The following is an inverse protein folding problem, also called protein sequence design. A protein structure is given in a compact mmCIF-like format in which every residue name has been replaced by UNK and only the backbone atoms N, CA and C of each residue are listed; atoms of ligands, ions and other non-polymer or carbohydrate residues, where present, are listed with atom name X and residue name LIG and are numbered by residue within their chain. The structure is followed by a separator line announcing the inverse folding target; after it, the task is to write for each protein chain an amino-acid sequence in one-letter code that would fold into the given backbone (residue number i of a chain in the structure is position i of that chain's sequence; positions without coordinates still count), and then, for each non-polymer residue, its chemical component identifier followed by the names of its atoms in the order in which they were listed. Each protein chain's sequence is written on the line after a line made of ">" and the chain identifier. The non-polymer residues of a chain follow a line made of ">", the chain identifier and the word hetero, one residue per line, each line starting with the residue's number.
data_IF_372048658843
#
_entry.id   IF_372048658843
#
_cell.length_a   1.000
_cell.length_b   1.000
_cell.length_c   1.000
_cell.angle_alpha   90.00
_cell.angle_beta   90.00
_cell.angle_gamma   90.00
#
_symmetry.space_group_name_H-M   'P 1'
#
loop_
_entity.id
_entity.type
_entity.pdbx_description
1 polymer ?
#
# COMPACT_ATOMS: atom_id res chain seq x y z
N UNK A 1 5.25 -4.16 72.13
CA UNK A 1 5.80 -5.57 72.52
C UNK A 1 5.74 -6.62 70.83
N UNK A 2 7.02 -6.78 70.46
CA UNK A 2 8.10 -6.94 70.86
C UNK A 2 8.87 -6.89 69.27
N UNK A 3 9.96 -6.11 69.03
CA UNK A 3 10.69 -6.12 68.24
C UNK A 3 11.47 -7.22 67.76
N UNK A 4 11.83 -7.52 67.17
CA UNK A 4 12.88 -8.60 66.90
C UNK A 4 13.97 -8.44 65.51
N UNK A 5 14.72 -7.25 65.36
CA UNK A 5 16.05 -6.80 64.77
C UNK A 5 16.74 -8.16 64.62
N UNK A 6 17.39 -8.49 63.13
CA UNK A 6 17.86 -9.33 63.10
C UNK A 6 19.01 -8.95 61.99
N UNK A 7 20.31 -8.68 61.94
CA UNK A 7 21.45 -8.37 61.48
C UNK A 7 21.78 -8.99 60.34
N UNK A 8 22.40 -8.36 59.11
CA UNK A 8 23.08 -8.48 58.15
C UNK A 8 24.30 -9.96 58.08
N UNK A 9 23.79 -10.48 56.81
CA UNK A 9 25.29 -11.22 55.94
C UNK A 9 25.25 -10.86 54.90
N UNK A 10 26.35 -9.92 54.36
CA UNK A 10 27.00 -10.15 52.92
C UNK A 10 27.17 -11.37 52.32
N UNK A 11 26.86 -11.45 51.38
CA UNK A 11 27.56 -13.14 50.95
C UNK A 11 28.48 -12.53 49.86
N UNK A 12 29.15 -13.04 49.28
CA UNK A 12 30.70 -12.45 48.71
C UNK A 12 30.30 -12.28 46.95
N UNK A 13 30.63 -10.73 46.67
CA UNK A 13 30.75 -10.53 45.19
C UNK A 13 31.37 -11.60 44.29
N UNK A 14 31.00 -12.73 43.71
CA UNK A 14 31.61 -13.25 42.72
C UNK A 14 31.50 -12.51 41.04
N UNK A 15 33.13 -11.99 41.20
CA UNK A 15 33.34 -11.25 39.48
C UNK A 15 32.62 -12.09 38.49
N UNK A 16 31.99 -11.55 37.81
CA UNK A 16 31.65 -11.58 36.80
C UNK A 16 32.21 -10.74 35.35
N UNK A 17 32.96 -12.07 34.80
CA UNK A 17 33.56 -11.53 33.29
C UNK A 17 33.11 -10.34 32.91
N UNK A 18 33.49 -9.24 31.95
CA UNK A 18 32.63 -8.56 31.16
C UNK A 18 32.34 -8.99 30.00
N UNK A 19 31.15 -9.03 30.09
CA UNK A 19 30.09 -9.79 28.83
C UNK A 19 30.42 -8.43 27.63
N UNK A 20 31.28 -8.83 26.61
CA UNK A 20 31.59 -8.30 25.62
C UNK A 20 30.16 -7.83 24.75
N UNK A 21 29.68 -6.41 24.96
CA UNK A 21 28.48 -6.42 24.25
C UNK A 21 28.92 -5.82 23.42
N UNK A 22 28.19 -7.09 22.18
CA UNK A 22 28.54 -7.04 21.18
C UNK A 22 27.85 -5.64 20.48
N UNK A 23 28.54 -4.82 19.40
CA UNK A 23 27.64 -3.61 19.29
C UNK A 23 26.53 -3.85 18.68
N UNK A 24 25.27 -3.18 19.26
CA UNK A 24 23.99 -3.13 18.90
C UNK A 24 24.00 -2.12 17.67
N UNK A 25 23.73 -2.72 16.78
CA UNK A 25 23.71 -2.26 15.11
C UNK A 25 23.27 -0.41 15.37
N UNK A 26 24.35 0.49 15.31
CA UNK A 26 23.35 1.87 14.95
C UNK A 26 21.76 2.27 14.35
N UNK A 27 21.29 2.26 15.50
CA UNK A 27 19.99 2.75 15.18
C UNK A 27 19.42 3.35 13.65
N UNK A 28 19.27 2.36 13.16
CA UNK A 28 18.98 2.31 11.87
C UNK A 28 17.79 3.63 11.27
N UNK A 29 18.59 4.89 11.30
CA UNK A 29 17.72 5.90 11.16
C UNK A 29 16.08 5.28 10.17
N UNK A 30 15.20 5.32 10.33
CA UNK A 30 14.23 4.78 9.63
C UNK A 30 14.37 6.25 8.39
N UNK A 31 14.35 5.93 7.45
CA UNK A 31 14.32 7.24 6.42
C UNK A 31 12.51 7.59 6.65
N UNK A 32 13.39 8.72 7.07
CA UNK A 32 11.73 9.78 6.72
C UNK A 32 10.83 8.91 6.01
N UNK A 33 9.57 8.25 6.09
CA UNK A 33 9.20 7.85 5.23
C UNK A 33 8.62 8.72 4.10
N UNK A 34 8.81 8.93 2.61
CA UNK A 34 8.45 10.21 2.13
C UNK A 34 7.36 9.64 1.93
N UNK A 35 6.03 10.02 2.87
CA UNK A 35 4.85 10.46 2.51
C UNK A 35 4.99 10.02 1.32
N UNK A 36 3.60 9.26 0.65
CA UNK A 36 3.09 9.20 -1.01
C UNK A 36 2.97 10.13 -1.13
N UNK A 37 3.85 10.87 -2.61
CA UNK A 37 4.31 12.49 -2.76
C UNK A 37 2.79 12.80 -3.29
N UNK A 38 2.15 13.30 -1.96
CA UNK A 38 1.04 13.43 -2.03
C UNK A 38 0.79 14.73 -3.56
N UNK A 39 -0.17 14.24 -4.44
CA UNK A 39 -0.44 15.06 -5.82
C UNK A 39 0.01 16.94 -5.21
N UNK A 40 -0.02 17.21 -4.24
CA UNK A 40 -0.07 18.34 -3.98
C UNK A 40 2.00 18.57 -3.88
N UNK A 41 2.96 17.74 -3.60
CA UNK A 41 4.20 17.66 -4.09
C UNK A 41 4.56 17.70 -5.33
N UNK A 42 3.90 16.72 -6.18
CA UNK A 42 4.17 16.50 -7.52
C UNK A 42 3.92 17.57 -8.56
N UNK A 43 3.23 18.58 -8.15
CA UNK A 43 1.79 19.91 -8.40
C UNK A 43 3.16 20.78 -8.52
N UNK A 44 3.46 21.02 -6.87
CA UNK A 44 4.39 21.85 -6.02
C UNK A 44 5.99 21.93 -6.99
N UNK A 45 6.29 20.58 -7.14
CA UNK A 45 7.75 20.96 -7.70
C UNK A 45 7.93 20.70 -9.27
N UNK A 46 6.79 20.01 -10.01
CA UNK A 46 6.81 20.08 -11.29
C UNK A 46 6.15 21.06 -12.23
N UNK A 47 4.99 21.79 -11.73
CA UNK A 47 3.87 22.28 -12.31
C UNK A 47 3.81 23.82 -12.04
N UNK A 48 4.18 24.29 -10.75
CA UNK A 48 4.04 25.30 -9.90
C UNK A 48 4.71 26.50 -10.51
N UNK A 49 6.13 25.90 -10.88
CA UNK A 49 7.08 27.16 -11.06
C UNK A 49 6.46 27.78 -12.72
N UNK A 50 6.12 26.52 -13.16
CA UNK A 50 5.52 27.37 -14.81
C UNK A 50 4.15 28.16 -14.93
N UNK A 51 3.29 27.88 -13.85
CA UNK A 51 2.42 27.95 -13.50
C UNK A 51 2.60 29.98 -13.31
N UNK A 52 3.31 30.22 -12.00
CA UNK A 52 3.48 31.48 -11.52
C UNK A 52 4.32 31.74 -13.09
N UNK A 53 5.17 31.64 -13.69
CA UNK A 53 5.92 32.14 -14.42
C UNK A 53 5.25 32.36 -15.19
N UNK A 54 4.14 31.74 -15.42
CA UNK A 54 3.63 32.25 -17.10
C UNK A 54 2.70 33.28 -16.29
N UNK A 55 1.66 33.78 -15.36
CA UNK A 55 1.22 34.47 -14.58
C UNK A 55 1.95 35.72 -14.51
N UNK A 56 2.89 35.48 -13.86
CA UNK A 56 3.98 36.97 -13.56
C UNK A 56 4.58 37.26 -14.64
N UNK A 57 4.64 36.35 -15.94
CA UNK A 57 5.41 37.15 -17.42
C UNK A 57 4.34 37.98 -17.84
N UNK A 58 2.97 37.40 -17.65
CA UNK A 58 1.73 38.49 -18.18
C UNK A 58 1.49 39.40 -17.69
N UNK A 59 1.39 39.56 -16.16
CA UNK A 59 1.47 40.88 -15.28
C UNK A 59 2.59 42.14 -15.48
N UNK A 60 3.81 41.22 -15.64
CA UNK A 60 4.89 42.26 -15.94
C UNK A 60 4.84 43.10 -17.39
N UNK A 61 4.31 41.92 -18.27
CA UNK A 61 4.00 42.99 -19.77
C UNK A 61 2.85 43.72 -19.76
N UNK A 62 1.89 43.77 -18.84
CA UNK A 62 1.06 45.00 -18.59
C UNK A 62 1.37 46.08 -18.48
N UNK A 63 3.28 46.78 -17.76
CA UNK A 63 3.09 47.98 -17.45
C UNK A 63 3.88 48.66 -18.31
N UNK A 64 4.51 48.09 -19.22
CA UNK A 64 5.98 48.52 -20.13
C UNK A 64 5.00 49.31 -21.11
N UNK A 65 4.02 49.42 -21.71
CA UNK A 65 3.08 49.51 -23.06
C UNK A 65 1.95 51.02 -22.80
N UNK A 66 1.95 52.27 -21.81
CA UNK A 66 1.34 53.15 -21.95
C UNK A 66 1.52 54.38 -22.71
N UNK A 67 2.02 53.98 -23.69
CA UNK A 67 1.84 55.45 -24.98
C UNK A 67 2.33 54.88 -26.14
N UNK A 68 1.65 54.76 -27.24
CA UNK A 68 1.63 54.89 -28.60
C UNK A 68 0.42 54.37 -29.20
N UNK A 69 -0.19 54.36 -30.00
CA UNK A 69 -1.07 54.57 -30.83
C UNK A 69 -2.60 53.30 -30.35
N UNK A 70 -3.76 54.50 -30.34
CA UNK A 70 -5.08 54.43 -30.03
C UNK A 70 -5.89 53.38 -30.72
N UNK A 71 -5.65 52.84 -32.11
CA UNK A 71 -5.93 51.83 -32.37
C UNK A 71 -5.35 50.37 -32.52
N UNK A 72 -4.23 51.00 -32.92
CA UNK A 72 -3.35 49.20 -32.75
C UNK A 72 -3.46 48.62 -30.90
N UNK A 73 -3.23 49.52 -30.47
CA UNK A 73 -3.52 49.46 -28.53
C UNK A 73 -5.17 48.48 -28.72
N UNK A 74 -5.91 48.48 -28.88
CA UNK A 74 -7.21 47.96 -29.04
C UNK A 74 -7.26 46.87 -29.62
N UNK A 75 -6.86 46.67 -31.10
CA UNK A 75 -6.47 44.91 -31.16
C UNK A 75 -5.56 44.05 -30.67
N UNK A 76 -4.15 44.56 -29.85
CA UNK A 76 -3.13 44.05 -28.87
C UNK A 76 -4.03 43.81 -27.81
N UNK A 77 -4.46 44.85 -27.23
CA UNK A 77 -5.64 44.30 -25.61
C UNK A 77 -6.51 43.06 -25.93
N UNK A 78 -7.04 43.47 -26.87
CA UNK A 78 -8.56 42.37 -27.22
C UNK A 78 -7.64 41.12 -27.45
N UNK A 79 -6.89 40.97 -28.27
CA UNK A 79 -5.41 39.83 -28.62
C UNK A 79 -4.92 38.84 -27.27
N UNK A 80 -4.62 39.64 -26.20
CA UNK A 80 -3.89 39.49 -25.25
C UNK A 80 -4.84 39.34 -23.81
N UNK A 81 -6.05 39.53 -23.98
CA UNK A 81 -7.49 38.90 -23.13
C UNK A 81 -7.68 38.06 -23.11
N UNK A 82 -8.24 37.73 -24.96
CA UNK A 82 -8.20 36.34 -25.05
C UNK A 82 -7.63 35.39 -25.28
N UNK A 83 -6.38 35.80 -25.19
CA UNK A 83 -4.89 34.38 -24.67
C UNK A 83 -5.49 34.78 -23.35
N UNK A 84 -5.18 35.82 -22.13
CA UNK A 84 -5.71 35.30 -20.91
C UNK A 84 -6.67 34.75 -20.74
N UNK A 85 -8.17 34.96 -21.27
CA UNK A 85 -9.37 33.79 -21.37
C UNK A 85 -9.05 32.05 -21.45
N UNK A 86 -8.47 32.30 -22.44
CA UNK A 86 -7.53 30.79 -23.17
C UNK A 86 -7.68 30.39 -21.85
N UNK A 87 -6.54 30.96 -21.71
CA UNK A 87 -5.24 30.20 -20.25
C UNK A 87 -6.16 29.99 -18.76
N UNK A 88 -7.01 30.81 -18.72
CA UNK A 88 -7.77 30.68 -17.37
C UNK A 88 -8.60 29.19 -18.10
N UNK A 89 -9.13 29.17 -19.37
CA UNK A 89 -10.12 28.51 -19.62
C UNK A 89 -9.03 26.92 -19.77
N UNK A 90 -7.70 26.67 -20.20
CA UNK A 90 -7.10 25.37 -19.94
C UNK A 90 -7.10 24.96 -18.81
N UNK A 91 -6.81 25.97 -18.19
CA UNK A 91 -6.02 25.64 -16.14
C UNK A 91 -7.97 25.36 -15.60
N UNK A 92 -8.28 25.88 -15.77
CA UNK A 92 -10.19 25.26 -15.15
C UNK A 92 -10.64 23.99 -15.68
N UNK A 93 -10.26 23.57 -16.93
CA UNK A 93 -10.21 22.29 -16.94
C UNK A 93 -9.67 21.24 -16.87
N UNK A 94 -7.87 21.65 -16.41
CA UNK A 94 -7.38 20.81 -15.88
C UNK A 94 -6.98 20.89 -14.67
N UNK A 95 -7.75 21.56 -13.91
CA UNK A 95 -8.26 21.39 -12.20
C UNK A 95 -9.71 20.84 -12.23
N UNK A 96 -10.10 20.77 -13.06
CA UNK A 96 -11.53 19.74 -12.75
C UNK A 96 -11.18 18.81 -13.31
N UNK A 97 -10.84 18.24 -14.08
CA UNK A 97 -9.79 16.26 -14.34
C UNK A 97 -9.60 16.52 -13.40
N UNK A 98 -8.38 16.80 -12.56
CA UNK A 98 -7.09 16.57 -11.61
C UNK A 98 -8.25 16.27 -10.36
N UNK A 99 -9.43 17.57 -10.01
CA UNK A 99 -10.03 17.32 -8.77
C UNK A 99 -11.21 16.23 -8.87
N UNK A 100 -11.56 15.83 -10.08
CA UNK A 100 -12.52 14.68 -10.32
C UNK A 100 -11.78 13.46 -9.98
N UNK A 101 -10.58 13.50 -10.38
CA UNK A 101 -9.80 12.13 -10.46
C UNK A 101 -9.41 12.25 -8.83
N UNK A 102 -9.41 12.82 -8.08
CA UNK A 102 -9.25 13.07 -6.41
C UNK A 102 -9.86 12.44 -5.60
N UNK A 103 -11.86 13.23 -6.35
CA UNK A 103 -13.01 12.66 -5.66
C UNK A 103 -13.35 11.32 -6.15
N UNK A 104 -13.37 10.58 -7.08
CA UNK A 104 -13.55 9.80 -7.20
C UNK A 104 -12.53 8.25 -6.28
N UNK A 105 -11.37 8.84 -5.65
CA UNK A 105 -10.94 8.03 -4.94
C UNK A 105 -11.34 8.46 -3.28
N UNK A 106 -12.47 9.19 -3.16
CA UNK A 106 -13.16 9.95 -1.92
C UNK A 106 -12.00 11.31 -1.27
N UNK A 107 -11.11 11.49 -2.24
CA UNK A 107 -9.93 12.56 -1.75
C UNK A 107 -10.64 14.01 -1.88
N UNK A 108 -11.56 14.19 -1.25
CA UNK A 108 -12.52 15.19 -1.40
C UNK A 108 -11.87 16.73 -0.78
N UNK A 109 -11.16 16.47 0.23
CA UNK A 109 -10.02 17.71 0.65
C UNK A 109 -8.97 18.53 -0.43
N UNK A 110 -8.45 17.42 -0.97
CA UNK A 110 -7.72 18.07 -2.08
C UNK A 110 -8.20 18.18 -3.16
N UNK A 111 -9.55 17.94 -3.90
CA UNK A 111 -10.35 17.98 -4.87
C UNK A 111 -10.63 19.32 -4.69
N UNK A 112 -10.60 19.78 -3.48
CA UNK A 112 -11.53 21.14 -3.21
C UNK A 112 -10.14 22.16 -2.52
N UNK A 113 -9.06 21.53 -2.70
CA UNK A 113 -8.03 22.44 -2.60
C UNK A 113 -7.41 22.85 -3.87
N UNK A 114 -7.57 21.62 -4.89
CA UNK A 114 -7.33 22.00 -6.28
C UNK A 114 -8.10 22.77 -7.22
N UNK A 115 -9.46 22.98 -6.74
CA UNK A 115 -10.35 23.72 -7.20
C UNK A 115 -9.95 24.99 -6.63
N UNK A 116 -9.52 26.05 -5.13
CA UNK A 116 -9.59 26.68 -4.71
C UNK A 116 -8.14 27.41 -5.85
N UNK A 117 -6.92 26.69 -5.79
CA UNK A 117 -5.81 26.78 -6.85
C UNK A 117 -6.61 27.78 -8.21
N UNK A 118 -7.45 27.72 -8.59
CA UNK A 118 -7.89 28.76 -9.53
C UNK A 118 -7.23 29.87 -9.82
N UNK A 119 -6.24 30.20 -10.68
CA UNK A 119 -6.01 31.61 -10.67
C UNK A 119 -6.72 32.65 -11.37
N UNK A 120 -7.85 32.23 -11.92
CA UNK A 120 -8.98 33.18 -12.64
C UNK A 120 -9.69 33.72 -10.80
N UNK A 121 -9.48 32.94 -9.76
CA UNK A 121 -10.28 33.15 -8.31
C UNK A 121 -11.49 32.15 -8.87
N UNK A 122 -11.98 31.60 -7.37
CA UNK A 122 -12.92 30.15 -7.74
C UNK A 122 -14.18 30.78 -7.83
N UNK A 123 -14.54 31.86 -6.84
CA UNK A 123 -15.79 32.60 -7.15
C UNK A 123 -16.50 33.10 -8.60
N UNK A 124 -15.06 33.33 -9.40
CA UNK A 124 -15.48 33.90 -10.98
C UNK A 124 -15.84 32.94 -11.96
N UNK A 125 -15.48 31.13 -11.29
CA UNK A 125 -15.84 30.62 -11.90
C UNK A 125 -16.99 29.50 -11.49
N UNK A 126 -18.61 30.06 -11.88
CA UNK A 126 -19.22 28.75 -11.49
C UNK A 126 -19.63 27.86 -11.43
N UNK A 127 -19.01 26.90 -12.53
CA UNK A 127 -18.53 25.45 -12.54
C UNK A 127 -17.83 25.08 -11.57
N UNK A 128 -16.11 25.50 -11.24
CA UNK A 128 -15.20 24.94 -10.30
C UNK A 128 -16.33 25.44 -9.00
N UNK A 129 -16.82 26.33 -9.24
CA UNK A 129 -17.23 27.16 -7.69
C UNK A 129 -18.43 25.87 -7.18
N UNK A 130 -19.31 25.07 -8.00
CA UNK A 130 -20.43 24.33 -8.21
C UNK A 130 -19.79 23.10 -7.96
N UNK A 131 -18.42 22.68 -7.80
CA UNK A 131 -17.76 21.25 -8.18
C UNK A 131 -17.11 21.31 -6.48
N UNK A 132 -16.53 22.66 -6.13
CA UNK A 132 -16.18 23.09 -4.74
C UNK A 132 -17.28 22.53 -3.59
N UNK A 133 -18.22 22.73 -3.95
CA UNK A 133 -19.38 22.99 -3.41
C UNK A 133 -19.78 21.04 -2.58
N UNK A 134 -19.87 20.56 -4.11
CA UNK A 134 -20.43 19.24 -4.07
C UNK A 134 -19.52 18.52 -3.42
N UNK A 135 -17.81 18.91 -3.88
CA UNK A 135 -17.13 17.96 -3.06
C UNK A 135 -17.04 18.18 -1.35
N UNK A 136 -17.64 19.60 -0.68
CA UNK A 136 -17.89 19.68 0.38
C UNK A 136 -18.87 19.54 1.08
N UNK A 137 -20.19 19.05 0.73
CA UNK A 137 -21.29 18.47 0.94
C UNK A 137 -20.77 16.89 1.34
N UNK A 138 -20.64 16.47 -0.27
CA UNK A 138 -19.98 14.92 -0.33
C UNK A 138 -19.39 15.10 1.30
N UNK A 139 -18.24 15.56 1.39
CA UNK A 139 -17.69 14.87 2.53
C UNK A 139 -17.38 15.05 3.60
N UNK A 140 -18.83 15.98 4.34
CA UNK A 140 -19.75 16.27 5.07
C UNK A 140 -20.75 15.20 5.60
N UNK A 141 -21.16 14.13 4.41
CA UNK A 141 -21.76 12.92 4.31
C UNK A 141 -21.20 11.88 4.61
N UNK A 142 -19.67 11.98 4.93
CA UNK A 142 -19.02 10.53 4.98
C UNK A 142 -19.49 10.16 6.11
N UNK A 143 -18.77 8.98 6.45
CA UNK A 143 -19.04 7.96 7.76
C UNK A 143 -17.66 7.82 8.46
N UNK A 144 -17.68 8.03 9.15
CA UNK A 144 -16.07 7.72 10.08
C UNK A 144 -15.75 5.85 10.03
N UNK A 145 -14.98 5.25 9.76
CA UNK A 145 -14.21 4.25 10.34
C UNK A 145 -12.68 4.53 10.73
N UNK A 146 -13.34 4.26 12.33
CA UNK A 146 -12.13 4.26 12.91
C UNK A 146 -11.30 2.75 14.04
N UNK A 147 -12.30 1.83 13.53
CA UNK A 147 -12.07 0.58 14.01
C UNK A 147 -10.65 -0.26 13.16
N UNK A 148 -9.84 -0.47 13.53
CA UNK A 148 -9.32 -1.40 12.71
C UNK A 148 -9.65 -3.08 12.85
N UNK A 149 -10.51 -3.48 13.83
CA UNK A 149 -10.79 -4.93 14.50
C UNK A 149 -12.34 -4.77 13.49
N UNK A 150 -12.83 -3.88 12.77
CA UNK A 150 -14.00 -4.21 11.99
C UNK A 150 -13.75 -4.01 10.39
N UNK A 151 -12.62 -4.19 10.42
CA UNK A 151 -11.69 -4.18 8.89
C UNK A 151 -11.21 -5.66 8.31
N UNK A 152 -12.24 -6.14 7.43
CA UNK A 152 -11.86 -7.29 6.80
C UNK A 152 -10.37 -7.22 5.84
N UNK A 153 -9.61 -8.09 5.78
CA UNK A 153 -8.81 -8.66 4.93
C UNK A 153 -8.22 -10.14 4.60
N UNK A 154 -8.23 -9.83 3.51
CA UNK A 154 -7.97 -10.80 2.55
C UNK A 154 -6.67 -10.96 2.27
N UNK A 155 -5.86 -12.11 2.15
CA UNK A 155 -4.47 -12.64 1.68
C UNK A 155 -4.75 -13.70 0.76
N UNK A 156 -3.83 -13.59 -0.27
CA UNK A 156 -3.46 -13.92 -1.90
C UNK A 156 -2.18 -14.44 -1.91
N UNK A 157 -2.44 -15.43 -2.74
CA UNK A 157 -0.96 -15.93 -3.24
C UNK A 157 -0.58 -15.93 -4.58
N UNK A 158 0.27 -16.16 -4.90
CA UNK A 158 0.30 -15.61 -6.33
C UNK A 158 -0.63 -16.49 -6.88
N UNK A 159 -1.45 -15.81 -8.12
CA UNK A 159 -2.31 -16.61 -8.67
C UNK A 159 -1.89 -17.11 -10.15
N UNK A 160 -3.12 -18.42 -9.92
CA UNK A 160 -2.89 -19.48 -11.30
C UNK A 160 -3.33 -18.93 -12.40
N UNK A 161 -2.40 -18.44 -13.75
CA UNK A 161 -2.91 -17.76 -15.33
C UNK A 161 -3.19 -18.94 -16.31
N UNK A 162 -2.75 -20.08 -16.02
CA UNK A 162 -3.56 -21.37 -16.82
C UNK A 162 -3.40 -22.65 -15.85
N UNK A 163 -4.61 -22.55 -15.52
CA UNK A 163 -5.22 -24.08 -14.80
C UNK A 163 -5.15 -25.40 -15.03
N UNK A 164 -4.81 -25.36 -16.47
CA UNK A 164 -5.01 -26.82 -17.04
C UNK A 164 -3.33 -27.13 -17.21
N UNK A 165 -2.52 -26.47 -17.24
CA UNK A 165 -0.91 -26.28 -16.56
C UNK A 165 -0.59 -26.59 -15.89
N UNK A 166 -1.11 -25.97 -14.49
CA UNK A 166 -0.93 -26.04 -13.17
C UNK A 166 -1.43 -27.45 -12.67
N UNK A 167 -2.69 -27.71 -12.86
CA UNK A 167 -3.12 -29.41 -12.58
C UNK A 167 -2.47 -30.23 -13.33
N UNK A 168 -1.53 -30.08 -14.25
CA UNK A 168 -1.24 -31.06 -15.03
C UNK A 168 0.08 -31.34 -14.05
N UNK A 169 0.63 -30.48 -13.78
CA UNK A 169 1.99 -30.37 -12.60
C UNK A 169 2.20 -31.98 -12.27
N UNK A 170 3.00 -33.37 -12.56
CA UNK A 170 2.80 -34.29 -11.46
C UNK A 170 2.79 -33.97 -10.14
N UNK A 171 4.07 -33.33 -9.62
CA UNK A 171 4.98 -33.01 -8.24
C UNK A 171 3.74 -32.67 -7.54
N UNK A 172 3.12 -31.55 -7.71
CA UNK A 172 2.39 -30.58 -7.20
C UNK A 172 0.85 -29.72 -7.90
N UNK A 173 0.60 -30.24 -8.56
CA UNK A 173 -0.78 -30.09 -9.64
C UNK A 173 -2.02 -30.39 -8.26
N UNK A 174 -2.03 -30.60 -7.47
CA UNK A 174 -3.24 -31.00 -6.35
C UNK A 174 -2.60 -30.15 -5.54
N UNK A 175 -1.60 -29.65 -5.16
CA UNK A 175 -1.65 -28.19 -4.31
C UNK A 175 -1.93 -26.94 -5.30
N UNK A 176 -1.41 -26.89 -6.32
CA UNK A 176 -2.12 -25.92 -7.19
C UNK A 176 -3.23 -25.91 -7.30
N UNK A 177 -4.30 -26.74 -7.56
CA UNK A 177 -5.63 -26.53 -7.48
C UNK A 177 -5.94 -26.69 -6.14
N UNK A 178 -5.49 -27.18 -4.78
CA UNK A 178 -5.94 -26.58 -3.87
C UNK A 178 -5.93 -25.19 -3.09
N UNK A 179 -4.85 -24.62 -2.98
CA UNK A 179 -3.69 -23.28 -2.83
C UNK A 179 -3.94 -22.52 -3.06
N UNK A 180 -4.16 -22.38 -4.51
CA UNK A 180 -4.37 -21.17 -5.37
C UNK A 180 -5.40 -20.76 -5.61
N UNK A 181 -5.98 -20.05 -6.03
CA UNK A 181 -7.22 -19.01 -7.17
C UNK A 181 -6.38 -18.59 -8.45
N UNK A 182 -7.26 -18.55 -9.46
CA UNK A 182 -6.87 -18.26 -10.94
C UNK A 182 -6.99 -16.64 -10.60
N UNK A 183 -6.71 -15.93 -11.69
CA UNK A 183 -6.89 -14.43 -12.60
C UNK A 183 -7.95 -14.01 -12.69
N UNK A 184 -8.65 -15.28 -13.30
CA UNK A 184 -10.41 -15.20 -13.24
C UNK A 184 -10.86 -15.15 -11.90
N UNK A 185 -10.95 -16.30 -11.06
CA UNK A 185 -11.80 -15.97 -9.57
C UNK A 185 -11.03 -15.02 -8.88
N UNK A 186 -10.09 -14.44 -8.78
CA UNK A 186 -9.90 -13.23 -8.34
C UNK A 186 -10.54 -12.01 -8.82
N UNK A 187 -11.06 -12.00 -10.37
CA UNK A 187 -11.73 -10.94 -10.96
C UNK A 187 -13.00 -11.25 -10.34
N UNK A 188 -13.55 -12.00 -10.17
CA UNK A 188 -14.88 -12.28 -9.78
C UNK A 188 -14.93 -11.51 -8.37
N UNK A 189 -13.76 -12.08 -7.33
CA UNK A 189 -14.05 -11.48 -5.88
C UNK A 189 -13.82 -9.92 -6.20
N UNK A 190 -13.11 -9.32 -7.00
CA UNK A 190 -12.85 -8.11 -7.29
C UNK A 190 -14.64 -7.18 -7.37
N UNK A 191 -14.92 -8.36 -8.70
CA UNK A 191 -16.65 -7.41 -8.82
C UNK A 191 -17.54 -7.53 -7.95
N UNK A 192 -17.10 -9.23 -7.02
CA UNK A 192 -18.16 -8.81 -6.04
C UNK A 192 -18.21 -8.17 -4.66
N UNK A 193 -16.97 -7.87 -4.38
CA UNK A 193 -16.31 -7.12 -3.62
C UNK A 193 -16.81 -5.50 -3.65
N UNK A 194 -16.46 -5.17 -4.76
CA UNK A 194 -17.15 -3.27 -5.45
C UNK A 194 -18.54 -3.36 -5.62
N UNK A 195 -19.29 -4.54 -6.15
CA UNK A 195 -20.84 -4.70 -5.94
C UNK A 195 -21.67 -4.54 -4.68
N UNK A 196 -20.55 -5.32 -3.56
CA UNK A 196 -20.68 -5.26 -2.26
C UNK A 196 -20.55 -3.69 -1.49
N UNK A 197 -19.79 -2.59 -1.89
CA UNK A 197 -19.75 -1.59 -1.28
C UNK A 197 -18.23 -1.32 -1.08
N UNK A 198 -17.29 -2.36 -1.17
CA UNK A 198 -16.58 -2.42 -0.23
C UNK A 198 -15.02 -1.65 -1.17
N UNK A 199 -14.18 -1.10 -0.67
CA UNK A 199 -13.11 0.24 -1.16
C UNK A 199 -11.98 -0.14 -0.67
N UNK A 200 -10.70 -0.73 -0.83
CA UNK A 200 -9.74 -0.86 -0.88
C UNK A 200 -9.05 0.27 -0.19
N UNK A 201 -8.37 0.01 1.24
CA UNK A 201 -7.78 0.89 1.81
C UNK A 201 -6.33 0.51 2.08
N UNK A 202 -5.36 1.17 2.65
CA UNK A 202 -4.31 1.27 3.58
C UNK A 202 -4.13 1.00 4.69
N UNK A 203 -3.42 0.12 5.64
CA UNK A 203 -2.99 0.11 6.45
C UNK A 203 -2.60 1.65 7.35
N UNK A 204 -2.12 1.91 6.71
CA UNK A 204 -1.56 3.64 7.15
C UNK A 204 -2.41 4.54 6.89
N UNK A 205 -4.19 4.16 6.82
CA UNK A 205 -4.96 4.73 6.90
C UNK A 205 -5.30 4.89 7.91
N UNK A 206 -5.51 3.66 8.85
CA UNK A 206 -5.39 3.26 9.94
C UNK A 206 -5.15 3.54 11.25
N UNK A 207 -3.66 3.76 10.88
CA UNK A 207 -2.47 3.93 11.61
C UNK A 207 -1.42 4.72 10.85
N UNK A 208 -0.89 5.83 11.21
CA UNK A 208 0.51 6.47 10.65
C UNK A 208 1.21 6.67 11.51
N UNK A 209 2.43 6.33 10.78
CA UNK A 209 3.88 6.38 12.08
C UNK A 209 4.14 8.16 12.32
N UNK A 210 4.55 8.19 13.43
CA UNK A 210 4.94 9.04 14.32
C UNK A 210 6.03 9.09 14.75
N UNK A 211 7.37 10.22 14.73
CA UNK A 211 8.20 10.32 15.52
C UNK A 211 8.07 11.25 16.61
N UNK A 212 8.12 10.98 17.95
CA UNK A 212 7.94 11.67 19.35
C UNK A 212 9.29 12.85 18.98
N UNK A 213 9.39 13.78 19.83
CA UNK A 213 10.67 14.68 20.61
C UNK A 213 12.08 13.61 20.63
N UNK A 214 11.80 12.72 21.18
CA UNK A 214 13.03 12.12 21.57
C UNK A 214 13.39 11.15 20.66
N UNK A 215 12.73 11.23 19.63
CA UNK A 215 13.28 10.35 18.45
C UNK A 215 13.02 8.92 18.12
N UNK A 216 12.00 8.58 19.46
CA UNK A 216 10.99 7.36 19.41
C UNK A 216 10.30 7.21 18.23
N UNK A 217 9.80 6.08 17.35
CA UNK A 217 8.90 6.08 16.14
C UNK A 217 7.89 5.20 16.83
N UNK A 218 6.48 5.50 16.94
CA UNK A 218 5.71 4.86 17.36
C UNK A 218 4.52 5.26 15.90
N UNK A 219 3.41 4.58 16.17
CA UNK A 219 2.54 4.94 15.57
C UNK A 219 0.59 5.56 16.31
N UNK A 220 0.09 6.06 15.43
CA UNK A 220 -1.12 6.98 15.91
C UNK A 220 -1.76 6.40 14.93
N UNK A 221 -2.76 6.57 16.05
CA UNK A 221 -4.37 5.84 15.58
C UNK A 221 -4.89 6.75 14.81
N UNK A 222 -5.42 6.64 13.07
CA UNK A 222 -6.23 7.75 12.61
C UNK A 222 -7.46 6.67 12.31
N UNK A 223 -8.64 7.66 11.96
CA UNK A 223 -9.66 7.02 10.92
C UNK A 223 -9.87 7.76 9.01
N UNK A 224 -10.13 6.41 8.58
CA UNK A 224 -10.62 7.29 7.34
C UNK A 224 -12.57 7.34 7.20
N UNK A 225 -12.49 8.01 5.86
CA UNK A 225 -14.09 8.29 6.01
C UNK A 225 -14.60 7.92 4.45
N UNK A 226 -16.13 7.44 4.80
CA UNK A 226 -16.28 6.57 2.94
C UNK A 226 -17.91 7.05 2.99
N UNK A 227 -18.81 7.16 1.49
CA UNK A 227 -20.14 7.28 1.88
C UNK A 227 -20.81 6.25 2.45
N UNK A 228 -21.72 6.41 3.06
CA UNK A 228 -22.86 5.34 3.65
C UNK A 228 -22.48 4.28 3.00
N UNK A 229 -22.97 3.30 3.58
CA UNK A 229 -22.72 1.78 2.59
C UNK A 229 -21.18 1.13 1.99
N UNK A 230 -20.45 1.99 1.94
CA UNK A 230 -18.87 1.79 1.57
C UNK A 230 -18.54 1.45 3.06
N UNK A 231 -17.84 0.13 2.88
CA UNK A 231 -17.24 -0.46 3.42
C UNK A 231 -15.44 -0.70 2.96
N UNK A 232 -14.73 -0.26 4.76
CA UNK A 232 -12.96 -0.71 3.74
C UNK A 232 -12.70 -2.21 3.69
N UNK A 233 -11.53 -2.55 3.08
CA UNK A 233 -11.06 -3.91 3.20
C UNK A 233 -9.62 -3.72 2.63
N UNK A 234 -8.83 -4.61 3.80
CA UNK A 234 -7.79 -4.73 3.41
C UNK A 234 -7.31 -6.01 2.31
N UNK A 235 -6.29 -5.96 1.24
CA UNK A 235 -5.97 -7.14 0.26
C UNK A 235 -4.30 -7.19 0.64
N UNK A 236 -3.92 -8.13 0.70
CA UNK A 236 -2.78 -8.99 0.74
C UNK A 236 -2.49 -9.77 -0.55
N UNK A 237 -1.35 -9.67 -0.93
CA UNK A 237 -0.52 -10.64 -1.94
C UNK A 237 0.63 -11.15 -1.45
N UNK A 238 1.09 -12.71 -1.08
CA UNK A 238 2.11 -13.31 -0.38
C UNK A 238 2.64 -13.99 -1.74
N UNK A 239 3.91 -14.27 -1.60
CA UNK A 239 4.97 -14.98 -1.95
C UNK A 239 4.95 -14.38 -3.77
N UNK A 240 5.45 -12.87 -3.68
CA UNK A 240 5.10 -12.35 -5.05
C UNK A 240 6.78 -12.60 -5.61
N UNK A 241 7.31 -14.01 -5.32
CA UNK A 241 9.27 -14.20 -5.67
C UNK A 241 9.11 -14.93 -6.82
N UNK A 242 7.71 -15.25 -7.30
CA UNK A 242 7.55 -16.33 -8.55
C UNK A 242 8.51 -16.94 -8.54
N UNK A 243 8.02 -18.45 -7.64
CA UNK A 243 9.65 -19.37 -7.14
C UNK A 243 9.52 -20.39 -8.77
N UNK A 244 10.52 -20.91 -8.62
CA UNK A 244 11.05 -21.60 -9.87
C UNK A 244 10.92 -22.77 -9.87
N UNK A 245 9.53 -24.00 -8.80
CA UNK A 245 8.83 -24.52 -9.18
C UNK A 245 7.24 -23.80 -10.05
N UNK A 246 7.09 -22.84 -10.03
CA UNK A 246 5.56 -22.30 -10.20
C UNK A 246 5.94 -22.00 -12.11
N UNK A 247 7.64 -21.06 -12.09
CA UNK A 247 7.99 -21.09 -13.98
C UNK A 247 8.18 -22.22 -14.50
N UNK A 248 8.57 -23.93 -13.72
CA UNK A 248 8.61 -25.11 -14.26
C UNK A 248 7.26 -25.67 -15.02
N UNK A 249 6.29 -25.36 -13.94
CA UNK A 249 4.62 -25.74 -13.91
C UNK A 249 4.70 -25.12 -15.35
N UNK A 250 4.33 -24.06 -15.53
CA UNK A 250 3.93 -22.86 -16.76
C UNK A 250 2.76 -22.70 -16.59
N UNK A 251 2.20 -22.74 -15.13
CA UNK A 251 0.83 -22.69 -15.14
C UNK A 251 0.68 -20.80 -14.16
N UNK A 252 1.82 -20.54 -13.98
CA UNK A 252 2.01 -18.70 -13.20
C UNK A 252 2.86 -18.20 -13.76
N UNK A 253 2.65 -16.73 -14.22
CA UNK A 253 3.55 -15.74 -14.15
C UNK A 253 4.67 -15.80 -14.07
N UNK A 254 6.44 -15.40 -14.65
CA UNK A 254 7.39 -16.18 -14.36
C UNK A 254 8.00 -15.12 -13.32
N UNK A 255 7.32 -13.15 -13.63
CA UNK A 255 7.98 -12.44 -13.37
C UNK A 255 7.53 -11.27 -13.07
N UNK A 256 6.96 -10.35 -12.21
CA UNK A 256 6.03 -8.86 -12.24
C UNK A 256 7.28 -7.93 -13.02
N UNK A 257 7.31 -7.00 -14.18
CA UNK A 257 7.91 -6.34 -14.60
C UNK A 257 7.65 -4.94 -15.11
N UNK A 258 8.55 -3.74 -15.38
CA UNK A 258 7.87 -2.60 -15.64
C UNK A 258 8.18 -2.94 -17.13
N UNK A 259 6.78 -3.27 -18.05
CA UNK A 259 6.34 -3.18 -19.51
C UNK A 259 6.69 -2.42 -20.38
N UNK A 260 7.20 -2.40 -21.71
CA UNK A 260 7.42 -1.23 -22.82
C UNK A 260 6.52 0.13 -22.20
N UNK A 261 5.35 0.11 -22.17
CA UNK A 261 4.69 1.35 -21.58
C UNK A 261 4.61 2.08 -20.29
N UNK A 262 5.94 1.73 -19.37
CA UNK A 262 5.95 1.79 -18.60
C UNK A 262 5.04 1.25 -17.07
N UNK A 263 4.42 0.19 -17.69
CA UNK A 263 3.17 -0.11 -16.42
C UNK A 263 3.76 -1.10 -16.00
N UNK A 264 3.07 -1.19 -14.57
CA UNK A 264 3.11 -2.84 -14.08
C UNK A 264 2.40 -3.94 -15.27
N UNK A 265 3.52 -5.31 -15.68
CA UNK A 265 2.55 -5.91 -16.28
C UNK A 265 3.52 -7.11 -15.39
N UNK A 266 3.03 -8.66 -16.19
CA UNK A 266 3.90 -9.56 -15.54
C UNK A 266 4.08 -10.50 -17.07
N UNK A 267 5.08 -10.88 -16.49
CA UNK A 267 5.98 -11.74 -17.77
C UNK A 267 5.48 -13.58 -17.58
N UNK A 268 4.99 -14.17 -18.67
CA UNK A 268 4.83 -15.29 -18.89
C UNK A 268 4.93 -16.49 -19.94
N UNK A 269 6.12 -16.60 -20.22
CA UNK A 269 7.25 -17.21 -21.24
C UNK A 269 7.50 -16.03 -22.18
N UNK A 270 6.85 -16.12 -23.40
CA UNK A 270 7.50 -15.04 -24.01
C UNK A 270 6.34 -14.14 -24.25
N UNK A 271 5.34 -13.62 -23.06
CA UNK A 271 4.07 -13.10 -23.33
C UNK A 271 4.09 -12.48 -22.56
N UNK A 272 3.95 -11.01 -22.16
CA UNK A 272 3.50 -10.00 -21.35
C UNK A 272 1.64 -10.21 -21.24
N UNK A 273 0.92 -9.56 -19.84
CA UNK A 273 -0.08 -9.79 -19.62
C UNK A 273 -0.52 -9.49 -17.87
N UNK A 274 -1.80 -9.46 -18.09
CA UNK A 274 -2.49 -9.73 -16.28
C UNK A 274 -2.45 -11.08 -15.74
N UNK A 275 -1.23 -11.90 -15.90
CA UNK A 275 -1.43 -12.94 -15.37
C UNK A 275 -0.76 -13.49 -14.17
N UNK A 276 -1.09 -12.23 -12.96
CA UNK A 276 -1.12 -12.44 -11.25
C UNK A 276 -2.26 -10.95 -10.77
N UNK A 277 -1.72 -10.76 -9.49
CA UNK A 277 -3.36 -9.88 -8.85
C UNK A 277 -2.80 -8.49 -9.16
N UNK A 278 -1.16 -8.20 -9.39
CA UNK A 278 -1.16 -6.53 -9.79
C UNK A 278 -1.36 -5.95 -11.00
N UNK A 279 -1.10 -6.46 -11.98
CA UNK A 279 -1.66 -6.56 -13.35
C UNK A 279 -3.91 -6.11 -13.54
N UNK A 280 -4.29 -7.61 -12.66
CA UNK A 280 -5.39 -7.75 -12.32
C UNK A 280 -6.29 -6.69 -11.75
N UNK A 281 -5.44 -6.24 -11.03
CA UNK A 281 -6.27 -5.19 -9.77
C UNK A 281 -5.81 -3.56 -10.55
N UNK A 282 -4.90 -3.31 -11.43
CA UNK A 282 -4.74 -1.91 -11.46
C UNK A 282 -6.25 -1.94 -12.80
N UNK A 283 -5.87 -2.90 -13.74
CA UNK A 283 -7.00 -2.65 -14.66
C UNK A 283 -8.46 -2.70 -14.28
N UNK A 284 -8.73 -3.10 -12.95
CA UNK A 284 -10.14 -3.46 -12.50
C UNK A 284 -10.06 -1.66 -11.77
N UNK A 285 -8.94 -0.88 -11.45
CA UNK A 285 -9.13 0.39 -10.67
C UNK A 285 -9.13 1.43 -11.80
N UNK A 286 -8.92 0.98 -12.75
CA UNK A 286 -8.68 1.77 -13.98
C UNK A 286 -9.96 2.27 -14.57
N UNK A 287 -10.92 1.50 -14.30
CA UNK A 287 -12.96 1.38 -14.52
C UNK A 287 -13.74 1.38 -13.47
N UNK A 288 -12.78 1.13 -11.77
CA UNK A 288 -13.52 1.09 -10.87
C UNK A 288 -12.55 2.24 -10.03
N UNK A 289 -12.36 3.41 -10.12
CA UNK A 289 -11.45 3.77 -9.48
C UNK A 289 -12.02 4.57 -8.09
N UNK A 290 -13.38 4.64 -7.92
CA UNK A 290 -13.66 4.67 -6.50
C UNK A 290 -13.73 3.09 -5.89
N UNK A 291 -13.19 2.04 -6.45
CA UNK A 291 -12.88 1.11 -5.38
C UNK A 291 -11.40 1.44 -4.95
N UNK A 292 -11.20 2.71 -4.86
CA UNK A 292 -9.28 2.90 -3.72
C UNK A 292 -9.93 3.87 -3.22
N UNK A 293 -9.62 3.93 -1.66
CA UNK A 293 -9.20 5.09 -1.17
C UNK A 293 -8.02 5.96 -1.03
N UNK A 294 -8.09 7.05 -1.66
CA UNK A 294 -6.91 7.84 -2.22
C UNK A 294 -5.87 7.19 -2.63
N UNK A 295 -6.28 6.19 -3.41
CA UNK A 295 -5.19 6.05 -4.05
C UNK A 295 -4.28 4.49 -3.49
N UNK A 296 -5.19 4.13 -2.16
CA UNK A 296 -4.90 2.62 -1.92
C UNK A 296 -4.86 1.34 -3.01
N UNK A 297 -3.93 0.57 -2.60
CA UNK A 297 -3.73 -0.57 -3.47
C UNK A 297 -3.24 -2.03 -2.23
N UNK A 298 -3.04 -3.08 -2.98
CA UNK A 298 -2.95 -4.16 -1.88
C UNK A 298 -1.47 -3.85 -1.14
N UNK A 299 -0.92 -4.78 -0.16
CA UNK A 299 0.67 -4.97 0.37
C UNK A 299 0.65 -6.04 -0.17
N UNK A 300 2.23 -5.90 -1.37
CA UNK A 300 2.84 -6.87 -1.50
C UNK A 300 3.89 -7.55 -0.29
N UNK A 301 3.92 -9.14 -0.61
CA UNK A 301 4.34 -9.49 0.90
C UNK A 301 5.50 -9.97 0.15
N UNK A 302 6.97 -10.18 0.32
CA UNK A 302 7.67 -10.62 -0.37
C UNK A 302 9.04 -11.54 0.69
N UNK A 303 9.67 -12.26 0.24
CA UNK A 303 10.82 -13.30 1.33
C UNK A 303 12.13 -13.54 0.67
N UNK A 304 13.30 -13.36 1.25
CA UNK A 304 14.36 -13.60 0.69
C UNK A 304 14.56 -14.45 -0.53
N UNK A 305 13.67 -15.58 0.13
CA UNK A 305 14.41 -17.04 -0.73
C UNK A 305 13.44 -16.28 -2.86
N UNK A 306 14.81 -17.25 -3.15
CA UNK A 306 14.14 -17.35 -4.58
C UNK A 306 14.39 -15.72 -5.49
N UNK A 307 14.89 -14.76 -4.74
CA UNK A 307 14.86 -13.68 -5.76
C UNK A 307 13.78 -12.77 -5.04
N UNK A 308 13.34 -11.77 -6.19
CA UNK A 308 12.20 -10.94 -5.61
C UNK A 308 11.47 -10.74 -7.10
N UNK A 309 10.19 -10.72 -7.58
CA UNK A 309 9.26 -10.08 -8.54
C UNK A 309 9.50 -11.28 -9.76
N UNK A 310 10.87 -12.51 -9.06
CA UNK A 310 10.31 -13.39 -10.12
C UNK A 310 12.10 -13.02 -10.95
N UNK A 311 13.11 -11.87 -10.46
CA UNK A 311 14.18 -11.47 -10.78
C UNK A 311 15.19 -12.35 -10.00
N UNK A 312 16.65 -12.30 -10.28
CA UNK A 312 17.49 -12.43 -9.21
C UNK A 312 18.13 -11.57 -8.73
N UNK A 313 19.16 -11.58 -7.71
CA UNK A 313 19.36 -10.01 -6.61
C UNK A 313 20.49 -9.32 -7.82
N UNK A 314 20.65 -10.25 -8.49
CA UNK A 314 21.86 -9.28 -9.58
C UNK A 314 21.28 -8.19 -10.50
N UNK A 315 19.78 -8.57 -10.40
CA UNK A 315 18.60 -7.28 -11.59
C UNK A 315 18.43 -6.14 -10.82
N UNK A 316 19.10 -5.95 -9.75
CA UNK A 316 18.58 -5.17 -8.94
C UNK A 316 17.99 -3.92 -9.22
N UNK A 317 18.70 -3.71 -10.51
CA UNK A 317 18.03 -2.23 -11.08
C UNK A 317 16.54 -2.35 -11.61
N UNK A 318 16.14 -3.70 -12.21
CA UNK A 318 15.06 -3.76 -12.49
C UNK A 318 14.18 -4.30 -11.24
N UNK A 319 14.82 -5.09 -10.43
CA UNK A 319 13.81 -5.06 -9.03
C UNK A 319 13.49 -3.98 -8.39
N UNK A 320 14.38 -3.34 -8.35
CA UNK A 320 13.90 -1.13 -7.79
C UNK A 320 12.75 -0.69 -8.87
N UNK A 321 13.16 -0.91 -10.21
CA UNK A 321 12.25 -0.36 -11.22
C UNK A 321 10.42 -0.91 -10.52
N UNK A 322 10.29 -1.98 -10.87
CA UNK A 322 9.00 -2.57 -10.06
C UNK A 322 8.74 -2.33 -8.68
N UNK A 323 9.72 -2.35 -7.90
CA UNK A 323 9.11 -1.73 -6.01
C UNK A 323 8.50 -0.39 -6.07
N UNK A 324 9.75 0.79 -7.06
CA UNK A 324 9.17 2.11 -7.03
C UNK A 324 7.80 2.39 -7.68
N UNK A 325 8.03 1.66 -8.58
CA UNK A 325 6.28 1.92 -9.37
C UNK A 325 5.27 1.22 -8.84
N UNK A 326 5.55 0.01 -7.74
CA UNK A 326 4.45 -0.17 -7.01
C UNK A 326 4.32 0.36 -5.98
N UNK A 327 4.88 1.30 -5.34
CA UNK A 327 5.02 2.29 -4.45
C UNK A 327 4.64 3.44 -4.79
N UNK A 328 4.75 3.75 -6.06
CA UNK A 328 3.78 5.23 -6.96
C UNK A 328 2.50 4.97 -6.91
N UNK A 329 2.53 3.59 -7.86
CA UNK A 329 0.88 3.06 -7.70
C UNK A 329 -0.07 3.35 -6.72
N UNK A 330 0.74 2.78 -5.21
CA UNK A 330 -0.08 2.98 -3.83
C UNK A 330 -0.11 1.78 -3.30
N UNK A 331 0.80 0.62 -3.98
CA UNK A 331 0.95 -0.35 -3.49
C UNK A 331 1.39 -0.66 -1.69
N UNK A 332 1.71 -1.11 -0.91
CA UNK A 332 2.33 -1.36 -0.02
C UNK A 332 3.50 -2.45 -0.50
N UNK A 333 4.89 -2.52 0.27
CA UNK A 333 5.61 -3.30 -0.13
C UNK A 333 6.04 -4.19 1.56
N UNK A 334 5.84 -5.02 1.82
CA UNK A 334 5.98 -6.12 3.16
C UNK A 334 7.29 -7.11 3.00
N UNK A 335 8.04 -7.01 4.40
CA UNK A 335 8.63 -8.55 4.51
C UNK A 335 7.83 -9.57 4.73
N UNK A 336 8.17 -10.99 3.94
CA UNK A 336 7.86 -12.25 4.47
C UNK A 336 8.54 -12.96 4.64
N UNK A 337 9.61 -12.43 5.80
CA UNK A 337 10.75 -12.78 6.30
C UNK A 337 12.15 -13.71 5.24
N UNK A 338 13.12 -13.59 5.74
CA UNK A 338 14.25 -13.72 4.55
C UNK A 338 13.22 -15.28 3.92
N UNK A 339 13.51 -16.43 4.91
CA UNK A 339 13.49 -17.38 4.62
C UNK A 339 12.21 -18.25 4.50
N UNK A 340 11.37 -17.36 4.39
CA UNK A 340 9.65 -17.97 3.97
C UNK A 340 9.44 -19.08 5.08
N UNK A 341 9.98 -18.20 6.63
CA UNK A 341 9.29 -19.27 8.18
C UNK A 341 8.81 -18.65 8.92
N UNK A 342 8.11 -19.71 9.29
CA UNK A 342 7.42 -18.64 10.68
C UNK A 342 7.86 -18.50 11.79
N UNK A 343 7.94 -17.33 12.20
CA UNK A 343 8.69 -16.89 13.35
C UNK A 343 8.29 -17.16 14.64
N UNK A 344 6.86 -17.72 14.76
CA UNK A 344 6.26 -18.76 15.89
C UNK A 344 6.98 -19.46 16.52
N UNK A 345 7.81 -20.57 15.65
CA UNK A 345 9.24 -21.43 15.54
C UNK A 345 10.15 -21.06 16.11
N UNK A 346 10.80 -19.80 15.77
CA UNK A 346 12.28 -19.21 15.57
C UNK A 346 12.42 -18.97 17.17
N UNK A 347 13.30 -19.45 17.38
CA UNK A 347 14.23 -18.29 19.11
C UNK A 347 14.58 -17.24 18.93
N UNK A 348 14.61 -16.38 19.13
CA UNK A 348 14.94 -14.75 19.55
C UNK A 348 16.48 -14.56 18.54
N UNK A 349 17.20 -15.91 18.69
CA UNK A 349 18.10 -15.64 17.87
C UNK A 349 18.16 -16.03 16.74
N UNK A 350 17.51 -17.11 16.04
CA UNK A 350 17.37 -17.32 14.70
C UNK A 350 16.54 -16.65 14.18
N UNK A 351 15.25 -15.85 15.06
CA UNK A 351 14.62 -14.28 14.29
C UNK A 351 15.53 -13.43 13.49
N UNK A 352 16.24 -13.03 14.52
CA UNK A 352 17.41 -12.01 14.46
C UNK A 352 18.54 -12.27 12.89
N UNK A 353 18.97 -13.50 13.30
CA UNK A 353 19.90 -13.90 11.94
C UNK A 353 18.97 -14.03 10.65
N UNK A 354 17.86 -14.05 10.68
CA UNK A 354 16.82 -14.38 9.78
C UNK A 354 16.54 -12.46 9.05
N UNK A 355 16.34 -11.38 9.86
CA UNK A 355 16.58 -10.41 9.66
C UNK A 355 17.50 -9.72 9.33
N UNK A 356 18.44 -9.95 9.84
CA UNK A 356 20.06 -9.49 9.55
C UNK A 356 20.36 -9.83 7.88
N UNK A 357 19.67 -10.91 7.44
CA UNK A 357 19.83 -11.15 6.02
C UNK A 357 19.09 -10.57 5.23
N UNK A 358 17.77 -10.27 5.78
CA UNK A 358 16.79 -9.63 4.91
C UNK A 358 17.10 -8.01 5.03
N UNK A 359 17.56 -7.48 5.93
CA UNK A 359 18.63 -6.23 5.99
C UNK A 359 19.47 -6.17 5.26
N UNK A 360 20.41 -6.87 5.37
CA UNK A 360 21.99 -7.20 4.47
C UNK A 360 21.27 -7.65 2.95
N UNK A 361 20.74 -8.18 2.40
CA UNK A 361 20.75 -8.66 0.90
C UNK A 361 19.39 -8.00 0.62
N UNK A 362 18.14 -7.84 1.31
CA UNK A 362 16.99 -7.33 0.37
C UNK A 362 16.52 -6.04 0.24
N UNK A 363 16.99 -5.54 1.64
CA UNK A 363 16.61 -4.09 1.61
C UNK A 363 17.23 -3.31 0.80
N UNK A 364 18.85 -3.45 0.86
CA UNK A 364 19.55 -2.39 -0.13
C UNK A 364 18.98 -2.39 -2.04
N UNK A 365 18.12 -3.34 -2.09
CA UNK A 365 17.79 -3.84 -3.30
C UNK A 365 15.91 -3.05 -3.44
N UNK A 366 15.39 -3.57 -2.35
CA UNK A 366 14.16 -3.48 -2.39
C UNK A 366 13.05 -2.08 -2.17
N UNK A 367 14.09 -1.42 -0.90
CA UNK A 367 14.45 -0.25 -0.26
C UNK A 367 13.51 -0.91 0.93
N UNK A 368 13.68 -0.12 2.01
CA UNK A 368 12.89 -0.27 3.81
C UNK A 368 11.39 -0.80 3.52
N UNK A 369 11.27 -1.54 4.70
CA UNK A 369 9.73 -1.24 4.83
C UNK A 369 9.73 -1.59 5.98
N UNK A 370 8.42 -1.09 7.23
CA UNK A 370 7.98 -1.36 8.20
C UNK A 370 6.96 -1.88 8.44
N UNK A 371 6.64 -2.99 7.49
CA UNK A 371 5.44 -4.23 7.45
C UNK A 371 5.81 -5.60 7.59
N UNK A 372 5.30 -6.00 8.42
CA UNK A 372 5.74 -8.13 8.69
C UNK A 372 4.56 -8.34 8.00
N UNK A 373 4.88 -9.19 6.93
CA UNK A 373 3.62 -10.46 6.79
C UNK A 373 4.24 -11.73 7.54
N UNK A 374 3.37 -12.41 8.37
CA UNK A 374 3.65 -13.29 9.04
C UNK A 374 3.47 -14.90 7.80
N UNK A 375 4.57 -15.62 7.15
CA UNK A 375 4.09 -16.92 6.53
C UNK A 375 2.86 -17.61 7.32
N UNK A 376 2.31 -17.75 6.42
CA UNK A 376 0.98 -19.11 6.85
C UNK A 376 0.29 -18.62 8.17
N UNK A 377 0.98 -17.46 9.01
CA UNK A 377 0.10 -16.87 9.99
C UNK A 377 0.75 -17.04 11.28
N UNK A 378 2.09 -17.27 11.20
CA UNK A 378 3.16 -18.18 12.46
C UNK A 378 3.28 -16.56 13.26
N UNK A 379 2.33 -15.56 13.61
CA UNK A 379 2.81 -14.87 14.66
C UNK A 379 3.28 -14.93 15.79
N UNK A 380 3.93 -14.19 16.13
CA UNK A 380 4.96 -14.64 17.77
C UNK A 380 4.18 -14.74 18.92
N UNK A 381 2.70 -14.16 18.93
CA UNK A 381 1.70 -14.21 19.93
C UNK A 381 0.27 -14.18 19.88
N UNK A 382 -0.08 -14.74 18.93
CA UNK A 382 -1.58 -14.53 18.33
C UNK A 382 -1.90 -13.27 18.75
N UNK A 383 -3.29 -13.09 19.07
CA UNK A 383 -4.25 -11.74 19.53
C UNK A 383 -4.04 -11.27 20.38
N UNK A 384 -2.53 -11.78 21.42
CA UNK A 384 -2.69 -11.21 22.63
C UNK A 384 -1.46 -9.92 22.53
N UNK A 385 -1.47 -8.66 23.05
CA UNK A 385 -0.15 -7.30 22.82
C UNK A 385 0.94 -7.95 23.03
N UNK A 386 1.66 -7.47 21.85
CA UNK A 386 2.84 -7.94 22.21
C UNK A 386 3.81 -7.36 23.08
N UNK A 387 4.71 -8.20 23.38
CA UNK A 387 5.98 -7.98 24.47
C UNK A 387 6.88 -9.32 24.48
N UNK A 388 8.16 -9.00 24.95
CA UNK A 388 9.38 -10.02 25.14
C UNK A 388 10.35 -10.09 23.76
N UNK A 389 11.54 -10.76 23.85
CA UNK A 389 12.28 -10.93 23.10
C UNK A 389 12.02 -10.94 21.62
N UNK A 390 11.73 -11.78 21.21
CA UNK A 390 11.06 -11.76 19.66
C UNK A 390 10.45 -10.42 19.42
N UNK A 391 9.45 -9.59 20.09
CA UNK A 391 8.49 -8.52 19.74
C UNK A 391 10.13 -7.11 19.90
N UNK A 392 10.32 -7.42 20.65
CA UNK A 392 11.51 -6.54 21.20
C UNK A 392 12.93 -6.15 19.68
N UNK A 393 12.95 -7.39 18.70
CA UNK A 393 13.62 -8.01 18.00
C UNK A 393 13.57 -6.83 17.02
N UNK A 394 11.67 -7.63 16.74
CA UNK A 394 11.58 -6.87 15.50
C UNK A 394 10.95 -5.35 15.77
N UNK A 395 10.93 -4.81 16.97
CA UNK A 395 10.84 -3.25 17.14
C UNK A 395 11.85 -2.91 16.66
N UNK A 396 12.95 -3.27 17.04
CA UNK A 396 14.30 -2.65 16.76
C UNK A 396 14.76 -2.75 15.37
N UNK A 397 14.45 -3.67 15.05
CA UNK A 397 14.58 -3.83 13.31
C UNK A 397 13.59 -2.64 12.49
N UNK A 398 12.61 -2.10 13.42
CA UNK A 398 11.88 -1.41 12.46
C UNK A 398 10.24 -1.48 12.39
N UNK A 399 10.05 -2.26 12.13
CA UNK A 399 8.98 -2.85 12.16
C UNK A 399 7.59 -2.43 12.52
N UNK A 400 6.38 -1.64 12.60
CA UNK A 400 5.61 -1.66 13.34
C UNK A 400 4.15 -2.12 12.59
N UNK A 401 3.59 -2.54 11.49
CA UNK A 401 2.53 -3.37 10.67
C UNK A 401 3.14 -4.91 11.08
N UNK A 402 1.99 -5.18 11.40
CA UNK A 402 1.87 -7.03 11.79
C UNK A 402 0.70 -7.63 11.26
N UNK A 403 0.88 -8.64 10.10
CA UNK A 403 -0.08 -9.33 9.72
C UNK A 403 -0.55 -10.69 9.78
N UNK A 404 -0.59 -10.71 10.35
CA UNK A 404 -0.94 -12.43 11.11
C UNK A 404 -2.05 -13.22 10.26
N UNK A 405 -2.91 -14.33 10.51
CA UNK A 405 -3.98 -15.17 9.90
C UNK A 405 -4.95 -15.64 11.27
N UNK A 406 -5.95 -14.92 10.70
CA UNK A 406 -7.35 -15.33 11.75
C UNK A 406 -8.62 -15.66 10.75
N UNK A 407 -8.47 -16.51 10.24
CA UNK A 407 -9.70 -17.06 8.95
C UNK A 407 -11.11 -17.11 9.71
N UNK A 408 -11.38 -16.46 8.46
CA UNK A 408 -13.20 -16.32 8.96
C UNK A 408 -13.33 -14.83 9.78
N UNK A 409 -12.69 -14.20 10.35
CA UNK A 409 -12.98 -13.39 11.67
C UNK A 409 -11.68 -12.17 11.45
N UNK A 410 -12.59 -10.92 11.08
CA UNK A 410 -12.40 -9.59 11.29
C UNK A 410 -11.50 -9.85 12.67
N UNK A 411 -10.30 -9.18 12.51
CA UNK A 411 -9.35 -8.76 13.86
C UNK A 411 -8.44 -7.92 13.41
N UNK A 412 -8.12 -6.95 14.45
CA UNK A 412 -7.04 -6.33 14.69
C UNK A 412 -7.20 -4.70 15.33
N UNK A 413 -5.71 -4.67 15.77
CA UNK A 413 -5.69 -3.33 17.18
C UNK A 413 -4.27 -2.49 16.55
N UNK A 414 -4.42 -1.19 17.11
CA UNK A 414 -3.63 -0.43 17.36
C UNK A 414 -3.01 0.15 19.00
N UNK A 415 -1.95 -0.42 18.64
CA UNK A 415 -1.13 0.75 20.29
C UNK A 415 -0.22 1.01 19.89
N UNK A 416 0.42 2.34 20.73
CA UNK A 416 1.49 3.39 20.55
C UNK A 416 2.60 3.06 19.40
N UNK A 417 3.02 1.81 19.63
CA UNK A 417 4.15 1.41 19.00
C UNK A 417 4.00 0.62 17.52
N UNK A 418 2.82 0.26 17.17
CA UNK A 418 2.72 -0.49 15.97
C UNK A 418 1.12 -0.80 15.74
N UNK A 419 0.55 -1.75 14.41
CA UNK A 419 -0.60 -1.83 14.57
C UNK A 419 0.00 -3.24 13.95
N UNK A 420 -1.63 -3.90 13.96
CA UNK A 420 -1.99 -5.27 13.75
C UNK A 420 -3.40 -5.53 13.20
N UNK A 421 -3.16 -6.55 12.25
CA UNK A 421 -4.36 -6.70 11.33
C UNK A 421 -4.01 -8.57 11.00
N UNK A 422 -5.23 -9.02 11.00
CA UNK A 422 -5.08 -10.57 10.39
C UNK A 422 -5.80 -10.84 9.36
N UNK A 423 -5.71 -11.63 8.41
CA UNK A 423 -5.90 -11.80 7.24
C UNK A 423 -6.21 -12.79 7.05
N UNK A 424 -7.55 -13.19 6.04
CA UNK A 424 -8.34 -14.35 5.85
C UNK A 424 -7.67 -14.98 4.25
N UNK A 425 -6.90 -15.83 4.72
CA UNK A 425 -6.44 -16.38 3.37
C UNK A 425 -7.44 -17.08 2.46
N UNK A 426 -7.15 -16.56 1.17
CA UNK A 426 -8.35 -17.02 0.47
C UNK A 426 -7.20 -18.00 -0.80
N UNK A 427 -7.88 -19.53 -0.59
CA UNK A 427 -7.71 -20.61 -1.38
C UNK A 427 -8.80 -21.24 -2.28
N UNK A 428 -8.65 -21.71 -2.90
CA UNK A 428 -9.57 -22.56 -3.86
C UNK A 428 -10.21 -23.62 -2.14
N UNK A 429 -9.33 -24.65 -1.63
CA UNK A 429 -9.89 -25.03 -0.49
C UNK A 429 -10.64 -24.30 0.53
N UNK A 430 -10.09 -22.78 0.70
CA UNK A 430 -10.59 -22.64 1.94
C UNK A 430 -12.05 -21.81 1.12
N UNK A 431 -12.31 -21.90 -0.29
CA UNK A 431 -13.58 -21.15 -0.82
C UNK A 431 -14.60 -22.22 -0.85
N UNK A 432 -13.95 -23.79 -1.06
CA UNK A 432 -14.88 -24.68 -0.91
C UNK A 432 -15.56 -25.50 0.43
N UNK A 433 -14.74 -25.17 1.36
CA UNK A 433 -14.78 -26.05 2.81
C UNK A 433 -15.42 -24.99 3.73
N UNK A 434 -14.89 -23.66 3.57
CA UNK A 434 -15.35 -22.75 4.56
C UNK A 434 -15.99 -21.38 4.00
N UNK A 435 -16.78 -21.55 2.53
CA UNK A 435 -17.78 -20.40 2.45
C UNK A 435 -18.13 -18.94 3.35
N UNK A 436 -18.00 -19.49 4.88
CA UNK A 436 -18.39 -18.42 5.44
C UNK A 436 -17.55 -17.56 5.78
N UNK A 437 -16.34 -17.79 5.82
CA UNK A 437 -15.69 -17.07 6.18
C UNK A 437 -15.34 -15.85 5.37
N UNK A 438 -15.90 -16.16 4.13
CA UNK A 438 -16.78 -14.52 2.63
C UNK A 438 -17.80 -14.23 3.07
N UNK A 439 -18.35 -14.57 3.66
CA UNK A 439 -20.15 -13.83 3.97
C UNK A 439 -20.04 -12.31 3.64
N UNK A 440 -20.94 -11.96 3.39
CA UNK A 440 -21.09 -10.31 3.05
C UNK A 440 -19.95 -9.79 2.14
N UNK A 441 -18.79 -10.50 1.99
CA UNK A 441 -18.18 -10.03 1.24
C UNK A 441 -17.58 -10.45 -0.23
N UNK A 442 -18.40 -11.44 -0.49
CA UNK A 442 -18.68 -12.17 -1.91
C UNK A 442 -19.29 -13.97 -1.57
N UNK A 443 -19.98 -14.12 -2.74
CA UNK A 443 -20.25 -15.83 -2.55
C UNK A 443 -19.14 -16.64 -3.35
N UNK A 444 -18.15 -17.32 -2.22
CA UNK A 444 -17.34 -18.15 -2.76
C UNK A 444 -17.56 -19.08 -3.38
N UNK A 445 -19.00 -19.54 -3.48
CA UNK A 445 -19.53 -21.03 -3.87
C UNK A 445 -19.55 -20.47 -6.03
N UNK A 446 -19.61 -19.02 -6.32
CA UNK A 446 -20.05 -18.59 -7.71
C UNK A 446 -19.09 -17.93 -8.28
N UNK A 447 -17.49 -17.91 -6.81
CA UNK A 447 -16.16 -17.31 -7.53
C UNK A 447 -15.70 -18.55 -8.07
N UNK A 448 -15.37 -19.58 -7.27
CA UNK A 448 -14.38 -21.04 -8.01
C UNK A 448 -15.15 -21.38 -9.48
N UNK A 449 -14.00 -21.47 -9.79
CA UNK A 449 -13.69 -22.17 -11.36
C UNK A 449 -14.75 -23.49 -11.53
N UNK A 450 -15.59 -23.63 -12.05
CA UNK A 450 -16.35 -25.51 -12.37
C UNK A 450 -15.22 -26.54 -12.95
N UNK A 451 -14.19 -26.26 -13.64
CA UNK A 451 -12.93 -26.71 -14.04
C UNK A 451 -12.83 -27.43 -13.02
N UNK A 452 -12.17 -27.17 -11.95
CA UNK A 452 -11.97 -27.60 -10.65
C UNK A 452 -11.99 -29.17 -10.92
N UNK A 453 -13.35 -29.46 -11.21
CA UNK A 453 -13.88 -30.53 -10.42
C UNK A 453 -14.54 -30.83 -9.94
#
# INVERSE_FOLDING_TARGET
>A
MDELNISGQELPVTDEAPVTESPIPEQIKLPNRKRRKSPKQIFKEKYLPFIILGVAGLLCLSFIFGSLGRSRDRSAAKAKQDRITQLLQTEAEDLKARSAAMAAEYDYENAMKTLAGYSGGLANNAELLRLYNGYKDALAALVVWDDLSEIPSLSFRTLVADLDKALADPDRGSRYGSRYITTEEFSRILNQLYENGYVLVSLYDFAVPVTAEDGSVGVNRTSIRLPEGKKPILLTQEGVNYYSHMEKCGGFADALVVGANGELTCRMGESEGAFDLVPVLNAFLAEHPDFSYEGARATIALCGYEGLFGMTLDESEAIRAVADKLRAQGYDIACYTYSDMEYADFGVAGLKEDLDKWFAEITPVLGETDILVYPNGGDIKGQEAYSGGKYDALHGYGFRYFLGVNNGSSWGMTAPEYARQQRTIVTAENLASNPEWYAGMFDAATVLDASRG
#
